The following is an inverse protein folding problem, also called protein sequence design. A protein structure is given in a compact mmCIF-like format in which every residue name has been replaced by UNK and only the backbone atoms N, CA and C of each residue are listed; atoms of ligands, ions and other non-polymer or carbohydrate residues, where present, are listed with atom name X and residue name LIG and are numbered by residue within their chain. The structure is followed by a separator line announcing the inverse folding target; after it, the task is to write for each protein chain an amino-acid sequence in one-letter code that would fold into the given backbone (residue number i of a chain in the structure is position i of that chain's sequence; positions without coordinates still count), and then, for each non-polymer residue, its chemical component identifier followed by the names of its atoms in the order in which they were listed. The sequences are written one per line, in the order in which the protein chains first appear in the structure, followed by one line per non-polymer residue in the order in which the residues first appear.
data_IF_004342524964
#
_entry.id   IF_004342524964
#
_cell.length_a   1.000
_cell.length_b   1.000
_cell.length_c   1.000
_cell.angle_alpha   90.00
_cell.angle_beta   90.00
_cell.angle_gamma   90.00
#
_symmetry.space_group_name_H-M   'P 1'
#
loop_
_entity.id
_entity.type
_entity.pdbx_description
1 polymer ?
#
# COMPACT_ATOMS: atom_id res chain seq x y z
N UNK A 1 -19.57 -4.33 20.84
CA UNK A 1 -19.40 -4.58 19.38
C UNK A 1 -19.96 -4.00 18.30
N UNK A 2 -20.02 -2.90 17.42
CA UNK A 2 -20.76 -2.44 16.43
C UNK A 2 -20.68 -3.22 15.45
N UNK A 3 -22.08 -3.45 14.80
CA UNK A 3 -22.08 -4.33 13.80
C UNK A 3 -21.32 -4.18 12.69
N UNK A 4 -21.57 -3.04 12.66
CA UNK A 4 -20.28 -2.31 11.66
C UNK A 4 -18.73 -2.73 11.76
N UNK A 5 -18.29 -2.69 12.81
CA UNK A 5 -16.94 -3.41 13.10
C UNK A 5 -16.82 -4.72 12.70
N UNK A 6 -17.62 -5.57 13.10
CA UNK A 6 -17.37 -6.92 12.04
C UNK A 6 -17.65 -6.85 10.72
N UNK A 7 -18.92 -6.24 10.28
CA UNK A 7 -18.70 -5.68 8.88
C UNK A 7 -17.14 -5.87 8.38
N UNK A 8 -16.64 -4.78 8.52
CA UNK A 8 -15.52 -4.11 8.52
C UNK A 8 -14.33 -5.01 8.66
N UNK A 9 -14.03 -5.78 9.76
CA UNK A 9 -13.41 -7.30 9.71
C UNK A 9 -13.43 -8.17 8.75
N UNK A 10 -14.81 -8.35 8.83
CA UNK A 10 -15.31 -9.60 7.45
C UNK A 10 -15.06 -9.12 6.35
N UNK A 11 -14.86 -8.07 5.84
CA UNK A 11 -14.56 -7.70 4.59
C UNK A 11 -12.95 -7.13 4.19
N UNK A 12 -12.79 -7.04 5.34
CA UNK A 12 -10.87 -7.06 5.40
C UNK A 12 -10.38 -8.49 5.28
N UNK A 13 -10.79 -9.55 5.91
CA UNK A 13 -10.15 -10.71 6.21
C UNK A 13 -10.49 -11.32 4.64
N UNK A 14 -11.46 -11.41 3.38
CA UNK A 14 -12.46 -11.70 2.67
C UNK A 14 -11.62 -11.02 1.83
N UNK A 15 -11.18 -9.83 1.66
CA UNK A 15 -9.73 -8.81 0.68
C UNK A 15 -8.49 -9.69 1.03
N UNK A 16 -8.46 -9.62 2.07
CA UNK A 16 -7.22 -9.97 2.33
C UNK A 16 -6.71 -11.38 2.03
N UNK A 17 -7.96 -12.50 1.89
CA UNK A 17 -7.49 -13.89 1.08
C UNK A 17 -7.63 -13.74 -0.23
N UNK A 18 -8.60 -12.83 -0.75
CA UNK A 18 -8.37 -12.61 -2.07
C UNK A 18 -6.84 -12.39 -2.64
N UNK A 19 -6.71 -11.07 -2.32
CA UNK A 19 -5.05 -10.66 -2.53
C UNK A 19 -4.16 -12.12 -2.27
N UNK A 20 -4.38 -13.12 -1.22
CA UNK A 20 -3.23 -13.96 -1.01
C UNK A 20 -3.40 -15.20 -2.23
N UNK A 21 -4.65 -15.19 -2.61
CA UNK A 21 -5.11 -16.30 -3.76
C UNK A 21 -4.88 -15.54 -5.24
N UNK A 22 -3.94 -14.66 -4.98
CA UNK A 22 -3.56 -13.77 -6.19
C UNK A 22 -4.84 -12.97 -7.08
N UNK A 23 -5.85 -13.09 -6.66
CA UNK A 23 -7.29 -12.38 -7.48
C UNK A 23 -6.82 -10.65 -7.20
N UNK A 24 -6.09 -10.16 -7.43
CA UNK A 24 -6.42 -9.09 -6.95
C UNK A 24 -7.45 -7.62 -7.38
N UNK A 25 -8.24 -7.88 -8.54
CA UNK A 25 -9.29 -6.99 -8.60
C UNK A 25 -10.78 -7.36 -7.42
N UNK A 26 -10.53 -8.58 -7.13
CA UNK A 26 -11.75 -9.39 -6.18
C UNK A 26 -11.18 -8.70 -4.76
N UNK A 27 -10.72 -8.87 -4.82
CA UNK A 27 -9.36 -8.16 -3.24
C UNK A 27 -9.96 -6.58 -3.06
N UNK A 28 -9.68 -5.35 -4.39
CA UNK A 28 -10.26 -4.39 -4.04
C UNK A 28 -11.63 -4.24 -3.99
N UNK A 29 -12.72 -5.04 -4.55
CA UNK A 29 -13.94 -4.77 -4.12
C UNK A 29 -14.25 -5.04 -2.70
N UNK A 30 -13.79 -5.90 -2.17
CA UNK A 30 -13.52 -6.28 -0.09
C UNK A 30 -12.95 -5.23 0.97
N UNK A 31 -11.94 -4.98 0.13
CA UNK A 31 -11.34 -3.77 0.99
C UNK A 31 -11.63 -2.39 0.63
N UNK A 32 -12.16 -2.06 -0.45
CA UNK A 32 -13.26 -0.69 -0.74
C UNK A 32 -14.39 -0.54 0.53
N UNK A 33 -15.32 -1.84 0.46
CA UNK A 33 -16.06 -1.78 1.67
C UNK A 33 -15.41 -1.92 3.27
N UNK A 34 -14.00 -2.31 3.59
CA UNK A 34 -13.59 -2.29 4.50
C UNK A 34 -12.84 -0.48 4.88
N UNK A 35 -12.81 0.04 4.14
CA UNK A 35 -12.29 1.46 4.12
C UNK A 35 -12.96 2.23 4.09
N UNK A 36 -14.30 1.81 3.19
CA UNK A 36 -15.59 2.90 3.96
C UNK A 36 -16.04 2.53 4.95
N UNK A 37 -16.23 1.24 5.92
CA UNK A 37 -16.63 1.02 6.78
C UNK A 37 -15.51 1.38 7.93
N UNK A 38 -14.38 1.89 7.84
CA UNK A 38 -13.08 2.05 8.88
C UNK A 38 -11.53 2.87 7.66
N UNK A 39 -12.51 4.38 7.89
CA UNK A 39 -11.30 5.06 6.94
C UNK A 39 -10.24 5.08 7.23
N UNK A 40 -10.29 5.16 8.51
CA UNK A 40 -8.59 5.42 9.74
C UNK A 40 -8.03 4.44 9.73
N UNK A 41 -8.42 3.20 9.43
CA UNK A 41 -7.82 1.88 9.60
C UNK A 41 -6.51 1.87 8.54
N UNK A 42 -5.19 2.29 9.03
CA UNK A 42 -3.99 2.19 8.60
C UNK A 42 -3.32 0.94 7.87
N UNK A 43 -3.97 -0.71 8.06
CA UNK A 43 -3.74 -1.48 7.89
C UNK A 43 -4.95 -2.12 6.29
N UNK A 44 -6.09 -1.44 6.76
CA UNK A 44 -7.07 -1.68 5.67
C UNK A 44 -6.85 -0.86 4.17
N UNK A 45 -6.27 0.57 4.60
CA UNK A 45 -5.53 1.40 3.49
C UNK A 45 -4.30 0.59 2.84
N UNK A 46 -3.44 0.29 3.82
CA UNK A 46 -2.33 -0.40 3.01
C UNK A 46 -2.54 -1.84 2.35
N UNK A 47 -3.64 -2.84 2.64
CA UNK A 47 -3.78 -3.91 1.74
C UNK A 47 -4.22 -3.62 0.81
N UNK A 48 -5.94 -2.61 0.77
CA UNK A 48 -6.52 -2.36 -0.26
C UNK A 48 -5.25 -1.77 -1.39
N UNK A 49 -4.02 -0.67 -1.26
CA UNK A 49 -3.34 -0.25 -1.75
C UNK A 49 -2.33 -1.37 -2.18
N UNK A 50 -2.07 -2.53 -1.40
CA UNK A 50 -1.68 -3.41 -2.43
C UNK A 50 -2.31 -4.42 -3.22
N UNK A 51 -3.49 -4.37 -3.07
CA UNK A 51 -4.40 -5.09 -4.06
C UNK A 51 -4.69 -3.83 -5.23
N UNK A 52 -5.05 -2.93 -5.44
CA UNK A 52 -4.84 -2.01 -6.32
C UNK A 52 -3.84 -1.94 -7.07
N UNK A 53 -2.39 -1.84 -6.52
CA UNK A 53 -1.15 -1.97 -7.36
C UNK A 53 -1.00 -3.37 -7.79
N UNK A 54 -1.62 -4.74 -7.51
CA UNK A 54 -1.55 -6.10 -8.16
C UNK A 54 -2.30 -6.27 -9.37
N UNK A 55 -3.63 -4.99 -9.28
CA UNK A 55 -4.83 -4.92 -10.13
C UNK A 55 -4.22 -4.06 -11.58
N UNK A 56 -2.92 -3.34 -10.96
CA UNK A 56 -2.41 -2.51 -12.30
C UNK A 56 -2.98 -1.16 -11.84
N UNK A 57 -3.73 -0.79 -10.86
CA UNK A 57 -4.73 0.86 -10.65
C UNK A 57 -3.50 1.34 -9.44
N UNK A 58 -2.23 1.92 -10.46
CA UNK A 58 -0.99 2.60 -9.21
C UNK A 58 -1.34 3.63 -8.81
N UNK A 59 -2.82 4.66 -9.68
CA UNK A 59 -2.98 6.10 -9.19
C UNK A 59 -3.57 5.77 -8.16
N UNK A 60 -4.66 4.73 -8.02
CA UNK A 60 -5.32 4.53 -6.76
C UNK A 60 -4.49 3.79 -6.05
N UNK A 61 -3.54 2.92 -6.29
CA UNK A 61 -2.82 2.97 -5.05
C UNK A 61 -2.13 3.47 -3.91
N UNK A 62 -1.20 4.90 -5.02
CA UNK A 62 -0.99 5.98 -4.72
C UNK A 62 -1.53 6.62 -3.67
N UNK A 63 -2.89 6.95 -3.71
CA UNK A 63 -3.83 7.68 -2.92
C UNK A 63 -3.96 6.50 -1.43
N UNK A 64 -4.32 5.58 -1.32
CA UNK A 64 -4.15 4.77 -0.63
C UNK A 64 -2.89 4.43 0.61
N UNK A 65 -1.24 4.72 -0.45
CA UNK A 65 -0.21 4.43 0.30
C UNK A 65 -0.33 5.61 0.90
N UNK A 66 -0.37 7.14 0.06
CA UNK A 66 -0.32 8.60 1.02
C UNK A 66 -1.15 8.20 2.37
N UNK A 67 -2.56 8.17 2.31
CA UNK A 67 -3.20 7.84 3.51
C UNK A 67 -2.98 6.79 4.47
N UNK A 68 -2.12 5.48 4.35
CA UNK A 68 -1.45 4.83 5.09
C UNK A 68 -0.59 5.61 5.57
N UNK A 69 0.46 6.32 4.91
CA UNK A 69 1.81 7.11 5.96
C UNK A 69 1.40 8.22 6.68
N UNK A 70 0.06 9.06 6.17
CA UNK A 70 -0.12 10.48 6.84
C UNK A 70 -0.49 9.61 8.34
N UNK A 71 -1.63 8.20 7.69
CA UNK A 71 -1.92 7.58 9.29
C UNK A 71 -0.82 6.83 10.18
N UNK A 72 0.27 6.35 9.62
CA UNK A 72 1.25 5.98 10.49
C UNK A 72 2.25 6.42 9.49
N UNK A 73 3.60 7.48 9.72
CA UNK A 73 4.54 7.86 9.42
C UNK A 73 5.83 7.11 9.36
N UNK A 74 5.59 5.92 10.15
CA UNK A 74 6.54 5.23 10.40
C UNK A 74 6.72 3.49 10.33
N UNK A 75 5.67 3.55 9.21
CA UNK A 75 4.87 2.38 8.78
C UNK A 75 6.16 2.27 7.10
N UNK A 76 7.03 1.48 7.17
CA UNK A 76 8.27 1.46 6.53
C UNK A 76 7.83 0.91 4.75
N UNK A 77 6.87 0.07 5.34
CA UNK A 77 6.53 -0.86 4.05
C UNK A 77 5.22 0.01 3.13
N UNK A 78 4.20 1.03 3.74
CA UNK A 78 3.34 2.01 3.23
C UNK A 78 4.93 2.98 2.49
N UNK A 79 5.64 3.50 3.16
CA UNK A 79 6.83 4.33 2.21
C UNK A 79 7.39 3.67 1.04
N UNK A 80 7.53 2.23 1.33
CA UNK A 80 8.27 1.28 0.43
C UNK A 80 6.91 1.29 -1.05
N UNK A 81 5.46 0.62 -0.61
CA UNK A 81 4.55 0.78 -1.39
C UNK A 81 4.10 1.88 -2.34
N UNK A 82 4.27 3.11 -1.49
CA UNK A 82 3.97 4.52 -2.08
C UNK A 82 5.09 4.43 -3.09
N UNK A 83 6.31 4.12 -2.80
CA UNK A 83 7.51 4.50 -4.27
C UNK A 83 7.54 3.60 -5.48
N UNK A 84 6.93 2.54 -4.44
CA UNK A 84 6.69 1.95 -5.87
C UNK A 84 5.75 2.28 -6.65
N UNK A 85 4.77 2.68 -6.56
CA UNK A 85 3.53 3.15 -7.07
C UNK A 85 3.57 4.68 -8.02
N UNK A 86 4.97 5.09 -7.67
CA UNK A 86 5.53 6.73 -7.72
C UNK A 86 6.84 6.47 -9.02
N UNK A 87 7.72 4.88 -9.14
CA UNK A 87 8.19 5.00 -10.32
C UNK A 87 6.98 4.65 -11.42
N UNK A 88 6.02 3.83 -11.25
CA UNK A 88 5.39 2.86 -11.91
C UNK A 88 4.33 4.32 -12.41
N UNK A 89 3.96 5.57 -11.79
CA UNK A 89 3.57 6.83 -12.94
C UNK A 89 4.62 7.51 -13.15
N UNK A 90 6.13 7.02 -13.18
CA UNK A 90 7.18 8.09 -13.12
C UNK A 90 7.71 9.48 -12.81
N UNK A 91 7.07 9.34 -11.52
CA UNK A 91 7.46 10.33 -10.35
C UNK A 91 8.40 9.70 -9.45
N UNK A 92 9.80 9.79 -10.15
CA UNK A 92 10.96 9.30 -9.89
C UNK A 92 11.79 9.72 -8.34
N UNK A 93 11.82 11.06 -8.71
CA UNK A 93 12.07 12.23 -7.71
C UNK A 93 11.60 11.82 -6.14
N UNK A 94 10.57 11.92 -6.53
CA UNK A 94 9.64 11.77 -4.90
C UNK A 94 9.41 10.06 -4.42
N UNK A 95 9.11 9.05 -5.32
CA UNK A 95 10.27 7.91 -5.43
C UNK A 95 10.91 7.38 -4.44
N UNK A 96 12.02 8.31 -4.60
CA UNK A 96 13.81 7.87 -4.28
C UNK A 96 13.35 8.58 -2.72
N UNK A 97 12.57 10.00 -2.34
CA UNK A 97 12.52 10.17 -1.01
C UNK A 97 11.99 9.28 -0.01
N UNK A 98 10.35 8.18 -0.70
CA UNK A 98 10.07 7.73 -0.28
C UNK A 98 10.81 6.31 0.47
N UNK A 99 11.28 6.01 -0.74
CA UNK A 99 12.12 4.17 -0.60
C UNK A 99 13.55 4.74 0.53
N UNK A 100 14.48 6.07 0.78
CA UNK A 100 15.12 6.53 1.56
C UNK A 100 14.89 6.09 2.97
N UNK A 101 13.28 6.84 3.21
CA UNK A 101 12.86 6.76 4.81
C UNK A 101 12.30 5.27 4.60
N UNK A 102 11.91 4.36 3.93
CA UNK A 102 11.92 2.86 3.90
C UNK A 102 12.98 2.35 4.51
N UNK A 103 14.09 2.91 3.61
CA UNK A 103 15.61 1.96 4.42
C UNK A 103 15.65 2.58 5.59
N UNK A 104 15.91 3.81 5.98
CA UNK A 104 16.44 4.24 6.96
C UNK A 104 14.87 3.59 8.66
N UNK A 105 13.57 3.20 7.90
CA UNK A 105 12.98 2.85 8.99
C UNK A 105 13.36 1.18 9.31
N UNK A 106 13.16 0.85 7.74
CA UNK A 106 13.81 -1.21 7.89
C UNK A 106 14.85 -1.09 6.60
N UNK A 107 15.95 -1.68 6.95
CA UNK A 107 16.97 -1.50 5.97
C UNK A 107 17.03 -2.74 5.46
N UNK A 108 15.71 -3.46 5.32
CA UNK A 108 15.57 -4.44 4.17
C UNK A 108 16.48 -4.71 2.51
N UNK A 109 17.18 -5.81 2.53
CA UNK A 109 18.03 -5.98 1.11
C UNK A 109 17.07 -5.54 0.03
N UNK A 110 15.48 -5.83 -0.10
CA UNK A 110 14.81 -5.63 -1.03
C UNK A 110 14.79 -3.87 -1.37
N UNK A 111 15.11 -3.20 0.02
CA UNK A 111 14.47 -1.82 -0.41
C UNK A 111 15.62 -1.11 -0.65
N UNK A 112 17.40 -1.52 -0.36
CA UNK A 112 18.45 -1.00 -0.71
C UNK A 112 18.68 -0.99 -1.81
N UNK A 113 18.31 -2.36 -2.86
CA UNK A 113 18.45 -3.13 -4.15
C UNK A 113 17.85 -2.05 -4.82
N UNK A 114 16.46 -1.94 -4.40
CA UNK A 114 15.54 -1.12 -4.88
C UNK A 114 15.79 0.38 -5.24
N UNK A 115 16.46 1.48 -4.44
CA UNK A 115 16.74 2.81 -4.25
C UNK A 115 18.35 2.44 -5.21
N UNK A 116 19.32 1.53 -4.79
CA UNK A 116 20.57 1.87 -5.53
C UNK A 116 20.01 1.39 -7.21
N UNK A 117 18.97 0.45 -7.91
CA UNK A 117 18.85 0.60 -8.98
C UNK A 117 18.10 1.55 -9.17
N UNK A 118 17.50 2.57 -8.71
CA UNK A 118 16.67 3.60 -9.01
C UNK A 118 17.82 4.83 -9.16
N UNK A 119 18.81 4.59 -8.47
CA UNK A 119 20.05 5.91 -8.28
C UNK A 119 21.06 5.37 -9.65
N UNK A 120 21.13 4.12 -10.33
CA UNK A 120 21.93 3.93 -11.48
C UNK A 120 21.25 4.44 -12.70
N UNK A 121 19.99 4.63 -13.00
CA UNK A 121 19.21 4.73 -13.91
C UNK A 121 19.33 6.21 -14.53
N UNK A 122 19.72 7.35 -13.54
CA UNK A 122 19.59 8.38 -13.92
C UNK A 122 21.31 9.13 -14.27
#
# INVERSE_FOLDING_TARGET
MTDQGLDAYDAFQEGARLLASAEPRAAVSALERARDLEPDKGSVRETLARAYFQAGRYSAATDEFERAVELDPTNDYAHFGLALCLLRTGQRVEARGHLRLAVAMRPLDLYRETLARLANEL
#
